data_IF_579687400713
#
_entry.id   IF_579687400713
#
_cell.length_a   1.000
_cell.length_b   1.000
_cell.length_c   1.000
_cell.angle_alpha   90.00
_cell.angle_beta   90.00
_cell.angle_gamma   90.00
#
_symmetry.space_group_name_H-M   'P 1'
#
loop_
_entity.id
_entity.type
_entity.pdbx_description
1 polymer ?
#
# COMPACT_ATOMS: atom_id res chain seq x y z
N UNK A 1 15.13 1.79 -26.08
CA UNK A 1 14.72 3.00 -25.74
C UNK A 1 13.91 2.59 -24.24
N UNK A 2 14.84 3.49 -23.17
CA UNK A 2 15.04 3.52 -21.69
C UNK A 2 14.02 4.52 -21.18
N UNK A 3 12.87 3.68 -21.19
CA UNK A 3 11.49 3.80 -20.44
C UNK A 3 11.61 4.05 -18.57
N UNK A 4 12.43 4.98 -18.41
CA UNK A 4 12.19 5.39 -16.62
C UNK A 4 10.68 5.32 -16.43
N UNK A 5 10.61 4.17 -15.45
CA UNK A 5 9.02 4.32 -14.53
C UNK A 5 9.38 4.93 -13.57
N UNK A 6 8.58 6.09 -13.28
CA UNK A 6 8.79 6.72 -11.89
C UNK A 6 7.56 6.54 -11.05
N UNK A 7 7.58 5.84 -9.83
CA UNK A 7 6.41 5.14 -9.11
C UNK A 7 6.36 6.36 -8.35
N UNK A 8 4.99 6.92 -7.95
CA UNK A 8 4.66 8.10 -6.92
C UNK A 8 3.50 7.20 -6.19
N UNK A 9 3.17 7.62 -5.09
CA UNK A 9 2.84 6.77 -3.64
C UNK A 9 1.35 8.07 -3.52
N UNK A 10 0.39 7.89 -3.40
CA UNK A 10 -0.65 8.42 -3.16
C UNK A 10 -1.89 7.88 -2.68
N UNK A 11 -2.29 8.85 -2.09
CA UNK A 11 -3.41 8.09 -0.81
C UNK A 11 -5.06 8.28 -0.35
N UNK A 12 -5.38 9.24 -1.26
CA UNK A 12 -6.58 10.16 -0.88
C UNK A 12 -8.09 9.25 -2.01
N UNK A 13 -9.24 9.08 -1.49
CA UNK A 13 -10.30 9.29 -2.21
C UNK A 13 -10.59 9.76 -3.43
N UNK A 14 -10.48 10.71 -3.55
CA UNK A 14 -10.63 12.24 -5.12
C UNK A 14 -9.82 11.41 -5.65
N UNK A 15 -8.51 11.02 -5.79
CA UNK A 15 -7.26 10.38 -6.49
C UNK A 15 -7.71 9.44 -7.31
N UNK A 16 -8.38 8.60 -6.04
CA UNK A 16 -8.42 6.87 -6.89
C UNK A 16 -9.55 7.21 -7.77
N UNK A 17 -10.86 8.05 -8.03
CA UNK A 17 -11.82 8.53 -8.96
C UNK A 17 -10.46 8.48 -10.41
N UNK A 18 -9.71 9.43 -9.50
CA UNK A 18 -9.15 9.92 -10.86
C UNK A 18 -8.18 8.93 -11.62
N UNK A 19 -7.43 7.74 -10.78
CA UNK A 19 -6.73 6.39 -11.37
C UNK A 19 -7.56 5.86 -12.39
N UNK A 20 -8.98 5.70 -11.51
CA UNK A 20 -9.80 4.70 -12.79
C UNK A 20 -9.56 5.19 -14.47
N UNK A 21 -9.61 6.43 -14.65
CA UNK A 21 -9.81 7.51 -15.57
C UNK A 21 -8.73 7.80 -16.36
N UNK A 22 -7.43 7.55 -15.72
CA UNK A 22 -6.63 8.01 -16.45
C UNK A 22 -5.94 6.42 -17.13
N UNK A 23 -4.42 6.39 -18.26
CA UNK A 23 -3.76 5.12 -18.37
C UNK A 23 -3.35 4.97 -18.16
N UNK A 24 -3.35 5.05 -16.58
CA UNK A 24 -1.71 4.78 -16.21
C UNK A 24 -2.03 3.44 -15.34
N UNK A 25 -0.83 2.54 -15.08
CA UNK A 25 -1.06 1.30 -14.39
C UNK A 25 -0.77 1.42 -13.21
N UNK A 26 -1.37 0.57 -12.21
CA UNK A 26 -1.45 0.73 -10.66
C UNK A 26 -0.89 -0.43 -10.04
N UNK A 27 -0.06 -0.60 -9.64
CA UNK A 27 0.51 -2.03 -8.25
C UNK A 27 0.05 -1.29 -6.78
N UNK A 28 -0.94 -2.24 -6.70
CA UNK A 28 -1.26 -2.48 -5.19
C UNK A 28 -0.97 -3.09 -3.88
N UNK A 29 -0.49 -2.87 -2.83
CA UNK A 29 -0.28 -4.40 -2.34
C UNK A 29 -0.63 -4.11 -1.44
N UNK A 30 -1.79 -5.29 -0.29
CA UNK A 30 -2.13 -5.27 0.21
C UNK A 30 -1.18 -6.35 1.42
N UNK A 31 -1.30 -6.05 2.90
CA UNK A 31 -0.86 -7.26 3.69
C UNK A 31 -1.55 -7.44 4.91
N UNK A 32 -1.48 -8.62 5.38
CA UNK A 32 -2.18 -8.92 6.75
C UNK A 32 -2.27 -7.62 7.86
N UNK A 33 -3.50 -7.22 8.28
CA UNK A 33 -3.42 -5.68 9.36
C UNK A 33 -2.85 -5.64 10.47
N UNK A 34 -2.29 -7.25 10.94
CA UNK A 34 -1.80 -7.03 12.31
C UNK A 34 -0.14 -7.18 12.69
N UNK A 35 0.11 -7.85 11.04
CA UNK A 35 1.39 -7.07 10.72
C UNK A 35 2.25 -6.27 9.97
N UNK A 36 0.84 -5.49 9.63
CA UNK A 36 0.80 -4.09 9.49
C UNK A 36 0.68 -3.31 10.67
N UNK A 37 0.55 -3.09 11.46
CA UNK A 37 0.13 -1.98 12.87
C UNK A 37 1.59 -2.94 13.41
N UNK A 38 1.95 -3.49 13.48
CA UNK A 38 3.16 -4.00 14.20
C UNK A 38 4.12 -3.52 13.68
N UNK A 39 4.49 -3.31 12.14
CA UNK A 39 5.49 -2.42 11.27
C UNK A 39 5.22 -1.19 11.23
N UNK A 40 4.07 -0.78 11.52
CA UNK A 40 3.50 0.74 11.50
C UNK A 40 4.32 1.12 12.93
N UNK A 41 3.63 0.64 14.26
CA UNK A 41 4.27 0.95 15.41
C UNK A 41 5.80 0.98 15.28
N UNK A 42 6.73 0.17 15.17
CA UNK A 42 8.21 -0.16 14.71
C UNK A 42 8.71 0.77 14.26
N UNK A 43 8.02 1.52 13.10
CA UNK A 43 8.28 2.23 11.61
C UNK A 43 7.83 3.97 12.90
N UNK A 44 7.06 4.06 13.31
CA UNK A 44 7.01 5.43 14.00
C UNK A 44 7.68 6.08 15.48
N UNK A 45 8.00 4.66 16.33
CA UNK A 45 9.43 4.56 16.90
C UNK A 45 10.53 4.95 16.25
N UNK A 46 10.67 4.65 15.18
CA UNK A 46 12.43 4.59 14.72
C UNK A 46 11.95 6.25 13.85
N UNK A 47 10.89 6.75 13.49
CA UNK A 47 10.80 7.88 12.81
C UNK A 47 11.18 9.53 13.59
N UNK A 48 12.65 9.84 13.28
CA UNK A 48 13.31 10.82 13.96
C UNK A 48 12.98 12.05 13.19
N UNK A 49 12.40 12.14 12.27
CA UNK A 49 11.30 13.44 11.44
C UNK A 49 9.93 13.85 11.78
N UNK A 50 9.79 12.61 13.02
CA UNK A 50 8.35 13.10 13.62
C UNK A 50 8.61 13.28 15.51
N UNK A 51 9.74 13.00 15.43
CA UNK A 51 10.19 13.47 16.90
C UNK A 51 10.02 12.15 17.29
N UNK A 52 10.46 11.13 17.40
CA UNK A 52 9.81 9.74 17.73
C UNK A 52 9.02 9.61 18.22
N UNK A 53 8.53 8.46 18.55
CA UNK A 53 6.69 8.38 18.86
C UNK A 53 7.16 7.53 20.24
N UNK A 54 6.60 8.83 21.57
CA UNK A 54 6.68 8.14 22.90
C UNK A 54 5.87 7.40 23.17
N UNK A 55 4.72 7.21 22.95
CA UNK A 55 3.94 6.33 23.35
C UNK A 55 3.64 4.59 23.18
N UNK A 56 3.03 4.00 23.88
CA UNK A 56 3.38 2.67 23.99
C UNK A 56 2.13 1.74 23.14
N UNK A 57 2.49 0.84 22.97
CA UNK A 57 1.83 -0.09 22.33
C UNK A 57 0.11 0.11 21.83
N UNK A 58 0.24 -0.08 23.09
CA UNK A 58 -2.12 0.20 22.99
C UNK A 58 -2.05 1.57 22.92
N UNK A 59 -1.68 2.36 23.07
CA UNK A 59 -1.93 3.97 22.46
C UNK A 59 -2.08 4.18 20.56
N UNK A 60 -0.74 3.36 20.36
CA UNK A 60 -0.46 3.48 19.04
C UNK A 60 -1.59 2.30 18.19
N UNK A 61 -2.11 1.34 18.74
CA UNK A 61 -3.43 0.50 18.29
C UNK A 61 -4.33 1.26 18.34
N UNK A 62 -4.80 1.67 19.33
CA UNK A 62 -6.28 2.81 19.59
C UNK A 62 -6.05 4.16 18.69
N UNK A 63 -4.88 4.84 18.04
CA UNK A 63 -4.67 5.46 16.95
C UNK A 63 -4.74 5.09 15.70
N UNK A 64 -4.23 3.88 15.02
CA UNK A 64 -4.45 3.43 13.92
C UNK A 64 -5.48 2.38 13.52
N UNK A 65 -6.30 1.91 14.83
CA UNK A 65 -7.18 1.53 14.41
C UNK A 65 -8.74 2.77 14.36
N UNK A 66 -8.44 3.65 15.25
CA UNK A 66 -9.33 4.48 14.98
C UNK A 66 -8.79 5.87 14.02
N UNK A 67 -8.16 5.33 12.52
CA UNK A 67 -8.14 6.48 11.69
C UNK A 67 -7.31 7.33 12.17
N UNK A 68 -7.09 7.72 13.40
CA UNK A 68 -6.15 9.20 13.86
C UNK A 68 -4.79 9.04 13.62
N UNK A 69 -4.60 8.01 12.43
CA UNK A 69 -2.88 8.54 12.53
C UNK A 69 -2.51 9.13 10.85
N UNK A 70 -1.16 9.88 10.63
CA UNK A 70 -0.89 10.29 9.14
C UNK A 70 -1.56 9.91 8.06
N UNK A 71 -1.47 8.36 7.87
CA UNK A 71 -2.10 8.00 6.70
C UNK A 71 -3.98 7.50 6.53
N UNK A 72 -4.49 8.05 7.74
CA UNK A 72 -5.91 7.90 7.92
C UNK A 72 -6.10 6.46 8.24
N UNK A 73 -7.84 6.13 7.75
CA UNK A 73 -8.05 4.80 8.44
C UNK A 73 -7.69 3.85 7.61
N UNK A 74 -6.77 2.97 7.84
CA UNK A 74 -6.16 1.58 7.24
C UNK A 74 -7.33 0.89 6.73
N UNK A 75 -8.53 0.37 7.02
CA UNK A 75 -9.45 -0.30 6.90
C UNK A 75 -10.27 0.09 5.24
N UNK A 76 -10.51 1.51 5.39
CA UNK A 76 -11.02 2.31 3.81
C UNK A 76 -9.87 2.58 3.06
N UNK A 77 -9.11 2.87 3.32
CA UNK A 77 -7.71 2.43 2.58
C UNK A 77 -7.69 1.14 1.33
N UNK A 78 -7.77 -0.14 2.09
CA UNK A 78 -7.25 -1.32 1.41
C UNK A 78 -8.75 -1.10 0.84
N UNK A 79 -9.91 -1.10 1.45
CA UNK A 79 -11.32 -1.43 0.88
C UNK A 79 -11.07 -0.62 -0.42
N UNK A 80 -10.98 0.68 -0.24
CA UNK A 80 -11.44 1.55 -1.59
C UNK A 80 -10.17 0.31 -2.77
N UNK A 81 -9.79 0.27 -2.60
CA UNK A 81 -8.05 -0.83 -3.95
C UNK A 81 -9.04 -1.43 -4.00
N UNK A 82 -9.38 -2.50 -2.79
CA UNK A 82 -10.00 -4.15 -3.42
C UNK A 82 -11.83 -4.05 -3.94
N UNK A 83 -12.16 -3.15 -3.70
CA UNK A 83 -13.48 -2.35 -5.06
C UNK A 83 -12.86 -2.70 -6.13
N UNK A 84 -11.77 -1.88 -6.73
CA UNK A 84 -11.48 -2.01 -8.19
C UNK A 84 -10.18 -3.08 -8.75
N UNK A 85 -10.05 -3.48 -7.29
CA UNK A 85 -8.81 -4.56 -8.04
C UNK A 85 -9.11 -5.59 -8.94
N UNK A 86 -10.18 -5.39 -10.05
CA UNK A 86 -10.12 -6.44 -10.96
C UNK A 86 -10.17 -5.33 -12.39
N UNK A 87 -9.73 -3.97 -12.10
CA UNK A 87 -9.55 -2.97 -13.46
C UNK A 87 -8.53 -3.60 -13.97
N UNK A 88 -8.60 -3.50 -15.27
CA UNK A 88 -7.39 -3.95 -16.33
C UNK A 88 -5.98 -3.14 -16.17
N UNK A 89 -5.96 -1.87 -15.24
CA UNK A 89 -5.01 -0.96 -15.35
C UNK A 89 -4.39 -1.20 -13.83
N UNK A 90 -4.93 -2.21 -12.47
CA UNK A 90 -4.87 -2.02 -11.36
C UNK A 90 -4.23 -3.94 -11.35
N UNK A 91 -2.68 -4.03 -11.00
CA UNK A 91 -2.28 -5.29 -10.41
C UNK A 91 -2.32 -5.50 -8.94
N UNK A 92 -3.66 -5.93 -8.23
CA UNK A 92 -3.57 -5.97 -6.59
C UNK A 92 -2.94 -7.61 -6.18
N UNK A 93 -1.76 -7.15 -5.69
CA UNK A 93 -0.88 -8.20 -5.15
C UNK A 93 -1.08 -8.26 -3.31
N UNK A 94 -0.79 -9.23 -2.98
CA UNK A 94 -0.29 -9.79 -1.37
C UNK A 94 0.99 -9.75 -1.28
N UNK A 95 1.53 -8.99 -0.05
CA UNK A 95 2.79 -9.40 0.86
C UNK A 95 3.22 -10.62 1.00
N UNK A 96 1.71 -11.45 1.58
CA UNK A 96 2.27 -12.80 1.34
C UNK A 96 2.66 -13.65 0.70
N UNK A 97 2.04 -13.30 -0.51
CA UNK A 97 2.28 -14.27 -2.09
C UNK A 97 3.70 -14.09 -2.50
N UNK A 98 4.26 -12.17 -2.06
CA UNK A 98 5.22 -11.98 -2.30
C UNK A 98 6.27 -12.70 -1.76
N UNK A 99 6.41 -13.23 -0.05
CA UNK A 99 7.02 -13.77 0.39
C UNK A 99 7.37 -15.16 0.61
N UNK A 100 6.14 -15.75 -0.39
CA UNK A 100 5.89 -17.40 -0.17
C UNK A 100 6.69 -17.64 -1.94
N UNK A 101 6.24 -16.68 -2.76
CA UNK A 101 6.64 -16.87 -4.30
C UNK A 101 6.98 -15.73 -5.26
N UNK A 102 8.84 -14.95 -5.04
CA UNK A 102 8.90 -14.02 -5.15
C UNK A 102 8.71 -13.72 -6.36
N UNK A 103 9.69 -15.06 -7.14
CA UNK A 103 9.94 -14.96 -8.41
C UNK A 103 8.06 -15.32 -9.47
N UNK A 104 6.91 -16.22 -8.83
CA UNK A 104 5.80 -15.84 -9.43
C UNK A 104 5.63 -14.56 -9.42
N UNK A 105 5.58 -13.83 -8.38
CA UNK A 105 4.80 -12.61 -8.43
C UNK A 105 5.61 -11.57 -9.36
N UNK A 106 6.87 -11.92 -9.28
CA UNK A 106 7.95 -10.73 -10.25
C UNK A 106 7.71 -11.14 -11.60
N UNK A 107 7.38 -12.24 -12.25
CA UNK A 107 6.55 -12.70 -13.27
C UNK A 107 5.44 -11.65 -13.28
N UNK A 108 4.51 -11.86 -12.52
CA UNK A 108 3.00 -11.26 -13.05
C UNK A 108 3.22 -9.69 -12.91
N UNK A 109 4.21 -8.85 -12.26
CA UNK A 109 4.43 -7.55 -12.51
C UNK A 109 4.95 -7.38 -13.81
N UNK A 110 5.68 -8.34 -14.18
CA UNK A 110 6.30 -7.94 -15.14
C UNK A 110 5.97 -7.86 -16.91
N UNK A 111 4.60 -9.47 -16.24
CA UNK A 111 3.61 -9.07 -17.52
C UNK A 111 2.25 -8.17 -17.61
N UNK A 112 1.91 -7.85 -16.09
CA UNK A 112 1.78 -6.43 -16.24
C UNK A 112 1.94 -5.09 -16.19
N UNK A 113 3.37 -5.05 -16.53
CA UNK A 113 4.18 -3.83 -17.06
C UNK A 113 4.59 -4.05 -18.36
N UNK A 114 4.18 -5.29 -19.35
CA UNK A 114 4.16 -5.75 -20.52
C UNK A 114 5.94 -5.74 -20.94
N UNK A 115 6.45 -6.22 -19.72
CA UNK A 115 8.00 -6.00 -19.59
C UNK A 115 8.56 -7.43 -20.24
N UNK A 116 7.62 -8.38 -20.67
CA UNK A 116 7.74 -9.79 -20.87
C UNK A 116 7.32 -9.80 -22.26
#
# INVERSE_FOLDING_TARGET
MNTTVTAKLTNTKTEQQFKLRNKCRYIYIARNTKDVITSYFHFEKEKSRSGFYSGDWDHCFELLVGGKVQRGDWFDHVHSWWEHKDADNILFLRYENLKLDLDGELSNISAFLGLT
#
